data_IF_656659489863
#
_entry.id   IF_656659489863
#
_cell.length_a   1.000
_cell.length_b   1.000
_cell.length_c   1.000
_cell.angle_alpha   90.00
_cell.angle_beta   90.00
_cell.angle_gamma   90.00
#
_symmetry.space_group_name_H-M   'P 1'
#
loop_
_entity.id
_entity.type
_entity.pdbx_description
1 polymer ?
#
# COMPACT_ATOMS: atom_id res chain seq x y z
N UNK A 1 -18.79 15.38 -25.95
CA UNK A 1 -17.86 16.61 -26.88
C UNK A 1 -16.79 15.76 -26.90
N UNK A 2 -15.74 16.10 -28.15
CA UNK A 2 -14.49 16.14 -28.36
C UNK A 2 -13.94 17.30 -27.87
N UNK A 3 -12.93 16.82 -26.69
CA UNK A 3 -11.87 18.04 -26.43
C UNK A 3 -10.83 18.09 -27.09
N UNK A 4 -9.83 19.07 -26.88
CA UNK A 4 -8.83 19.25 -27.58
C UNK A 4 -7.79 18.68 -27.08
N UNK A 5 -6.60 17.73 -27.82
CA UNK A 5 -5.93 16.66 -27.43
C UNK A 5 -4.96 17.69 -27.09
N UNK A 6 -3.77 17.72 -25.68
CA UNK A 6 -3.37 18.44 -25.39
C UNK A 6 -2.26 17.96 -24.12
N UNK A 7 -1.51 18.14 -23.82
CA UNK A 7 -0.63 17.00 -22.95
C UNK A 7 -0.71 18.24 -21.38
N UNK A 8 -0.24 17.52 -20.57
CA UNK A 8 -0.59 17.39 -19.32
C UNK A 8 0.54 18.01 -18.89
N UNK A 9 0.20 19.89 -18.26
CA UNK A 9 1.46 20.40 -17.72
C UNK A 9 2.00 21.18 -18.96
N UNK A 10 2.03 21.18 -20.43
CA UNK A 10 2.39 21.65 -21.59
C UNK A 10 2.05 23.33 -21.32
N UNK A 11 0.67 23.33 -21.15
CA UNK A 11 0.85 25.15 -20.79
C UNK A 11 0.06 24.98 -19.14
N UNK A 12 -0.25 26.60 -18.66
CA UNK A 12 -0.71 26.97 -17.61
C UNK A 12 -2.26 27.35 -17.76
N UNK A 13 -2.94 26.01 -16.68
CA UNK A 13 -3.98 26.01 -16.67
C UNK A 13 -4.38 27.44 -15.70
N UNK A 14 -5.36 28.29 -16.00
CA UNK A 14 -6.11 28.98 -15.21
C UNK A 14 -7.39 29.44 -15.27
N UNK A 15 -8.58 30.03 -14.43
CA UNK A 15 -9.94 30.22 -14.97
C UNK A 15 -9.55 31.60 -15.48
N UNK A 16 -10.11 31.60 -16.76
CA UNK A 16 -10.17 32.80 -17.88
C UNK A 16 -11.89 32.93 -18.39
N UNK A 17 -11.95 33.81 -19.09
CA UNK A 17 -12.65 33.72 -20.50
C UNK A 17 -12.38 33.87 -21.60
N UNK A 18 -12.79 33.01 -22.67
CA UNK A 18 -13.11 31.69 -22.22
C UNK A 18 -12.47 30.87 -21.08
N UNK A 19 -13.56 29.84 -20.90
CA UNK A 19 -12.70 28.83 -19.99
C UNK A 19 -12.19 28.10 -20.65
N UNK A 20 -10.71 27.54 -19.94
CA UNK A 20 -9.66 26.63 -20.96
C UNK A 20 -10.62 25.51 -20.87
N UNK A 21 -10.38 24.83 -22.21
CA UNK A 21 -10.88 23.07 -22.51
C UNK A 21 -9.86 22.24 -23.15
N UNK A 22 -9.80 21.20 -22.81
CA UNK A 22 -8.93 20.03 -23.28
C UNK A 22 -8.60 18.56 -22.26
N UNK A 23 -8.05 17.83 -22.86
CA UNK A 23 -7.95 16.52 -22.54
C UNK A 23 -6.59 16.43 -20.80
N UNK A 24 -5.90 17.93 -21.06
CA UNK A 24 -5.35 18.63 -19.78
C UNK A 24 -5.90 18.78 -18.51
N UNK A 25 -7.64 19.27 -18.84
CA UNK A 25 -8.24 20.09 -17.86
C UNK A 25 -8.83 18.64 -16.99
N UNK A 26 -9.20 17.66 -18.57
CA UNK A 26 -9.70 16.64 -18.16
C UNK A 26 -9.07 15.44 -17.26
N UNK A 27 -7.93 15.51 -17.36
CA UNK A 27 -6.63 14.78 -16.56
C UNK A 27 -6.64 15.06 -14.82
N UNK A 28 -6.38 16.70 -15.30
CA UNK A 28 -6.06 17.46 -14.17
C UNK A 28 -7.38 17.35 -13.02
N UNK A 29 -8.82 17.27 -13.41
CA UNK A 29 -9.96 16.88 -12.72
C UNK A 29 -9.92 15.67 -12.49
N UNK A 30 -9.77 14.78 -13.01
CA UNK A 30 -9.57 13.44 -12.75
C UNK A 30 -9.07 13.02 -11.49
N UNK A 31 -7.70 13.17 -11.13
CA UNK A 31 -6.34 13.10 -10.51
C UNK A 31 -7.08 13.93 -9.23
N UNK A 32 -7.35 15.48 -9.31
CA UNK A 32 -7.83 15.95 -8.49
C UNK A 32 -9.54 15.45 -7.56
N UNK A 33 -9.70 14.75 -8.44
CA UNK A 33 -11.20 13.81 -7.84
C UNK A 33 -10.21 12.64 -7.37
N UNK A 34 -9.65 12.11 -7.47
CA UNK A 34 -8.70 10.63 -6.57
C UNK A 34 -8.42 11.59 -5.44
N UNK A 35 -8.01 12.41 -5.42
CA UNK A 35 -7.11 13.26 -4.14
C UNK A 35 -8.60 13.47 -3.43
N UNK A 36 -9.52 13.33 -3.84
CA UNK A 36 -11.06 14.07 -2.85
C UNK A 36 -11.02 15.58 -2.93
N UNK A 37 -10.25 16.07 -3.80
CA UNK A 37 -10.23 17.84 -3.70
C UNK A 37 -11.27 18.11 -4.63
N UNK A 38 -11.70 17.40 -5.84
CA UNK A 38 -12.61 18.04 -7.13
C UNK A 38 -14.11 17.15 -6.20
N UNK A 39 -15.02 17.68 -6.42
CA UNK A 39 -16.49 16.90 -6.33
C UNK A 39 -17.09 16.86 -7.36
N UNK A 40 -16.59 18.11 -8.64
CA UNK A 40 -17.72 18.65 -9.86
C UNK A 40 -17.22 17.08 -10.95
N UNK A 41 -18.29 17.63 -11.79
CA UNK A 41 -18.04 16.70 -12.83
C UNK A 41 -16.72 16.52 -13.72
N UNK A 42 -16.08 15.59 -14.06
CA UNK A 42 -14.75 15.52 -15.13
C UNK A 42 -15.62 16.16 -16.41
N UNK A 43 -15.42 17.22 -17.04
CA UNK A 43 -15.99 17.65 -17.71
C UNK A 43 -14.61 18.25 -19.04
N UNK A 44 -13.12 18.35 -18.53
CA UNK A 44 -12.35 19.01 -19.53
C UNK A 44 -12.74 20.65 -19.02
N UNK A 45 -13.45 21.23 -18.65
CA UNK A 45 -13.58 22.52 -18.49
C UNK A 45 -13.09 23.36 -16.87
N UNK A 46 -12.03 24.42 -17.18
CA UNK A 46 -11.20 25.22 -16.30
C UNK A 46 -12.34 26.05 -15.38
N UNK A 47 -13.16 26.17 -15.64
CA UNK A 47 -14.00 26.64 -14.55
C UNK A 47 -13.93 26.96 -12.74
N UNK A 48 -14.76 27.35 -12.37
CA UNK A 48 -14.68 27.91 -10.74
C UNK A 48 -14.52 27.06 -9.97
N UNK A 49 -15.01 25.40 -10.19
CA UNK A 49 -14.87 24.37 -8.96
C UNK A 49 -13.38 23.95 -9.12
N UNK A 50 -12.89 23.84 -10.77
CA UNK A 50 -11.65 23.59 -10.78
C UNK A 50 -10.51 24.02 -10.26
N UNK A 51 -10.69 26.17 -10.50
CA UNK A 51 -10.25 26.98 -9.82
C UNK A 51 -9.80 26.25 -8.32
N UNK A 52 -11.07 26.19 -7.50
CA UNK A 52 -11.26 25.89 -6.56
C UNK A 52 -10.37 24.42 -6.00
N UNK A 53 -10.40 23.65 -6.47
CA UNK A 53 -9.73 22.58 -6.44
C UNK A 53 -8.46 22.43 -6.33
N UNK A 54 -7.72 23.16 -7.18
CA UNK A 54 -6.33 23.20 -7.45
C UNK A 54 -5.97 24.35 -6.30
N UNK A 55 -6.74 25.81 -5.76
CA UNK A 55 -6.46 26.16 -4.60
C UNK A 55 -5.86 25.42 -3.35
N UNK A 56 -7.19 24.48 -3.56
CA UNK A 56 -6.91 23.27 -1.92
C UNK A 56 -5.79 22.23 -1.99
N UNK A 57 -5.62 22.04 -3.56
CA UNK A 57 -4.15 21.35 -3.65
C UNK A 57 -2.81 22.27 -3.20
N UNK A 58 -2.90 23.38 -3.51
CA UNK A 58 -1.68 24.49 -3.35
C UNK A 58 -1.62 24.88 -1.80
N UNK A 59 -3.35 24.91 -1.04
CA UNK A 59 -3.21 24.54 0.11
C UNK A 59 -2.37 23.69 0.90
N UNK A 60 -2.88 22.44 0.50
CA UNK A 60 -2.14 21.32 0.90
C UNK A 60 -0.61 21.09 0.92
N UNK A 61 -0.26 21.28 -0.32
CA UNK A 61 1.42 21.29 -0.89
C UNK A 61 1.86 22.34 -0.21
N UNK A 62 1.59 23.55 0.89
CA UNK A 62 1.41 24.68 1.61
C UNK A 62 2.74 25.22 0.52
N UNK A 63 1.86 25.29 -0.96
CA UNK A 63 2.11 26.79 -1.74
C UNK A 63 0.71 27.30 -1.62
N UNK A 64 1.22 28.93 -2.43
CA UNK A 64 0.58 30.46 -2.69
C UNK A 64 -0.67 29.43 -3.28
N UNK A 65 -2.07 29.50 -2.91
CA UNK A 65 -3.49 29.36 -3.28
C UNK A 65 -4.06 30.38 -4.69
N UNK A 66 -2.92 29.92 -5.66
CA UNK A 66 -3.80 30.89 -6.58
C UNK A 66 -4.50 30.41 -7.66
N UNK A 67 -4.95 29.50 -7.50
CA UNK A 67 -5.80 29.22 -8.46
C UNK A 67 -5.14 28.70 -10.03
N UNK A 68 -4.11 28.93 -10.14
CA UNK A 68 -3.15 28.62 -11.09
C UNK A 68 -2.79 27.45 -11.01
N UNK A 69 -2.68 26.52 -12.10
CA UNK A 69 -2.09 25.40 -12.31
C UNK A 69 -0.76 25.19 -13.40
N UNK A 70 0.15 26.21 -12.61
CA UNK A 70 1.49 26.11 -13.19
C UNK A 70 2.70 25.60 -12.94
N UNK A 71 4.23 25.86 -13.28
CA UNK A 71 5.39 24.79 -13.70
C UNK A 71 5.39 24.16 -12.39
N UNK A 72 5.50 24.72 -10.84
CA UNK A 72 5.83 24.24 -9.45
C UNK A 72 4.44 23.53 -9.34
N UNK A 73 2.74 23.81 -9.51
CA UNK A 73 1.99 22.67 -9.65
C UNK A 73 2.02 21.50 -10.20
N UNK A 74 2.68 21.60 -11.73
CA UNK A 74 2.86 20.06 -12.00
C UNK A 74 3.51 19.22 -12.12
N UNK A 75 4.55 19.75 -11.56
CA UNK A 75 5.94 19.02 -10.66
C UNK A 75 5.48 18.28 -9.99
N UNK A 76 4.73 19.00 -8.44
CA UNK A 76 4.52 18.06 -7.35
C UNK A 76 3.10 16.82 -8.19
N UNK A 77 2.29 17.53 -9.05
CA UNK A 77 1.16 16.97 -9.49
C UNK A 77 1.45 15.43 -10.47
N UNK A 78 2.42 15.87 -10.87
CA UNK A 78 3.21 15.11 -11.73
C UNK A 78 4.13 13.79 -10.91
N UNK A 79 4.45 14.07 -10.01
CA UNK A 79 4.97 13.31 -8.76
C UNK A 79 3.94 12.06 -8.18
N UNK A 80 2.94 12.98 -7.79
CA UNK A 80 1.94 12.44 -7.09
C UNK A 80 1.38 11.37 -8.06
N UNK A 81 0.80 11.91 -9.40
CA UNK A 81 0.25 10.64 -10.47
C UNK A 81 1.63 9.33 -10.60
N UNK A 82 2.50 10.30 -10.65
CA UNK A 82 3.75 8.72 -10.57
C UNK A 82 3.66 7.92 -9.98
N UNK A 83 4.04 8.40 -8.37
CA UNK A 83 3.16 7.64 -7.26
C UNK A 83 1.85 7.01 -7.53
N UNK A 84 1.52 7.00 -7.92
CA UNK A 84 0.32 5.62 -8.28
C UNK A 84 -1.11 6.17 -7.38
N UNK A 85 -1.22 7.30 -7.43
CA UNK A 85 -2.57 8.25 -7.05
C UNK A 85 -4.04 7.39 -7.13
N UNK A 86 -3.86 6.77 -6.28
CA UNK A 86 -5.96 5.71 -6.69
C UNK A 86 -5.07 4.81 -7.31
N UNK A 87 -4.10 4.12 -7.76
CA UNK A 87 -3.99 2.67 -7.92
C UNK A 87 -2.44 2.00 -7.52
N UNK A 88 -2.94 0.99 -6.99
CA UNK A 88 -2.00 0.77 -5.85
C UNK A 88 -1.22 -0.74 -6.52
N UNK A 89 0.19 -0.64 -6.90
CA UNK A 89 0.57 -0.94 -7.56
C UNK A 89 2.25 -0.40 -8.92
N UNK A 90 2.55 0.52 -8.08
CA UNK A 90 3.81 1.00 -9.31
C UNK A 90 4.73 0.27 -9.57
N UNK A 91 4.98 0.75 -10.78
CA UNK A 91 6.39 -0.83 -11.11
C UNK A 91 7.26 -0.04 -11.01
N UNK A 92 8.05 -1.54 -10.28
CA UNK A 92 9.73 -1.35 -9.89
C UNK A 92 9.62 -1.20 -7.97
N UNK A 93 8.12 -1.18 -7.75
CA UNK A 93 8.48 -1.44 -6.34
C UNK A 93 6.69 -2.23 -5.38
N UNK A 94 6.96 -3.14 -4.67
CA UNK A 94 5.78 -3.76 -4.44
C UNK A 94 6.15 -3.66 -2.62
N UNK A 95 5.35 -3.26 -2.31
CA UNK A 95 4.77 -3.07 -0.72
C UNK A 95 3.67 -3.78 -0.39
N UNK A 96 3.43 -4.96 -1.31
CA UNK A 96 2.60 -5.95 -0.30
C UNK A 96 3.05 -6.10 0.66
N UNK A 97 2.08 -5.70 1.72
CA UNK A 97 2.02 -5.55 3.30
C UNK A 97 3.59 -4.81 4.07
N UNK A 98 4.23 -4.17 2.75
CA UNK A 98 5.10 -3.04 3.37
C UNK A 98 4.78 -1.66 3.34
N UNK A 99 4.37 -0.73 3.91
CA UNK A 99 3.95 0.41 3.75
C UNK A 99 4.62 1.39 3.11
N UNK A 100 4.78 2.16 2.00
CA UNK A 100 5.18 3.13 1.81
C UNK A 100 3.97 4.11 0.30
N UNK A 101 3.60 5.12 1.00
CA UNK A 101 3.17 5.57 -0.20
C UNK A 101 3.71 6.98 -0.03
N UNK A 102 3.67 7.28 -1.56
CA UNK A 102 4.51 8.98 -1.95
C UNK A 102 3.24 9.73 -1.85
N UNK A 103 2.27 9.48 -1.35
CA UNK A 103 1.25 10.55 -1.46
C UNK A 103 1.76 11.25 0.41
N UNK A 104 1.52 12.39 0.26
CA UNK A 104 2.48 13.23 1.37
C UNK A 104 1.12 13.45 2.28
N UNK A 105 1.13 13.30 3.68
CA UNK A 105 0.32 12.93 4.29
C UNK A 105 0.95 13.55 6.04
N UNK A 106 0.58 14.91 6.43
CA UNK A 106 0.89 14.96 7.74
C UNK A 106 0.30 14.49 8.54
N UNK A 107 1.55 14.54 10.09
CA UNK A 107 1.69 14.00 10.90
C UNK A 107 -0.07 14.64 11.76
N UNK A 108 -0.19 15.43 11.50
CA UNK A 108 -1.36 16.76 12.38
C UNK A 108 -2.80 15.98 11.16
N UNK A 109 -3.39 15.14 11.71
CA UNK A 109 -4.80 14.93 11.52
C UNK A 109 -5.75 14.88 12.65
N UNK A 110 -7.30 15.20 11.88
CA UNK A 110 -8.31 15.25 12.89
C UNK A 110 -8.87 13.56 13.01
N UNK A 111 -9.55 13.60 13.89
CA UNK A 111 -9.85 12.04 14.12
C UNK A 111 -11.60 11.91 13.53
N UNK A 112 -11.70 11.42 13.08
CA UNK A 112 -13.30 11.07 12.96
C UNK A 112 -13.45 9.15 13.07
N UNK A 113 -14.36 8.89 13.83
CA UNK A 113 -15.15 7.33 13.65
C UNK A 113 -15.90 7.67 12.70
N UNK A 114 -15.64 6.54 11.51
CA UNK A 114 -16.81 6.49 10.16
C UNK A 114 -18.41 5.54 11.09
N UNK A 115 -18.14 4.32 11.67
CA UNK A 115 -18.71 3.49 11.62
C UNK A 115 -18.14 2.31 12.57
N UNK A 116 -18.99 1.73 12.97
CA UNK A 116 -18.67 0.04 13.95
C UNK A 116 -18.31 -0.90 12.66
N UNK A 117 -17.37 -2.01 12.82
CA UNK A 117 -16.95 -3.11 12.49
C UNK A 117 -16.81 -4.12 13.21
N UNK A 118 -16.94 -5.63 12.73
CA UNK A 118 -16.62 -6.30 14.00
C UNK A 118 -15.11 -7.64 13.58
N UNK A 119 -13.81 -8.05 14.03
CA UNK A 119 -13.35 -8.63 13.21
C UNK A 119 -12.16 -8.53 12.06
N UNK A 120 -11.65 -6.76 12.19
CA UNK A 120 -11.64 -6.48 10.85
C UNK A 120 -10.55 -7.72 10.49
N UNK A 121 -9.88 -7.20 8.95
CA UNK A 121 -9.24 -8.90 8.71
C UNK A 121 -7.92 -8.22 7.98
N UNK A 122 -8.12 -7.30 6.84
CA UNK A 122 -8.18 -6.02 5.98
C UNK A 122 -8.58 -5.13 5.77
N UNK A 123 -7.78 -4.07 5.27
CA UNK A 123 -8.01 -2.41 4.54
C UNK A 123 -7.23 -2.37 3.36
N UNK A 124 -7.94 -2.20 2.31
CA UNK A 124 -7.62 -1.55 0.80
C UNK A 124 -8.48 -0.70 0.72
N UNK A 125 -7.65 0.45 -0.15
CA UNK A 125 -8.24 1.30 -0.93
C UNK A 125 -8.02 1.45 -2.27
N UNK A 126 -8.89 1.32 -3.27
CA UNK A 126 -8.55 1.77 -4.25
C UNK A 126 -9.13 3.50 -4.98
N UNK A 127 -8.26 4.51 -5.34
CA UNK A 127 -9.08 5.73 -5.89
C UNK A 127 -9.94 6.04 -4.71
N UNK A 128 -11.54 6.29 -4.97
CA UNK A 128 -12.24 6.85 -3.63
C UNK A 128 -13.00 5.35 -3.27
N UNK A 129 -12.60 4.26 -3.63
CA UNK A 129 -13.32 2.98 -2.46
C UNK A 129 -12.36 2.71 -1.63
N UNK A 130 -12.82 2.44 -0.97
CA UNK A 130 -12.27 1.66 0.53
C UNK A 130 -12.74 0.24 0.20
N UNK A 131 -12.06 -0.87 0.45
CA UNK A 131 -12.48 -2.15 0.47
C UNK A 131 -12.37 -2.55 1.89
N UNK A 132 -13.00 -3.31 2.56
CA UNK A 132 -13.12 -3.73 4.03
C UNK A 132 -13.01 -5.35 4.25
N UNK A 133 -12.68 -5.93 4.70
CA UNK A 133 -12.32 -7.14 5.43
C UNK A 133 -12.19 -7.95 6.30
N UNK A 134 -13.35 -8.39 6.59
CA UNK A 134 -13.89 -9.00 7.97
C UNK A 134 -13.88 -10.45 8.19
N UNK A 135 -13.68 -10.89 8.71
CA UNK A 135 -14.06 -12.26 9.35
C UNK A 135 -15.15 -12.85 8.53
N UNK A 136 -16.27 -11.94 8.58
CA UNK A 136 -17.50 -12.56 8.07
C UNK A 136 -17.79 -11.79 6.70
N UNK A 137 -16.88 -10.92 5.72
CA UNK A 137 -17.39 -10.01 4.48
C UNK A 137 -16.42 -9.37 3.83
N UNK A 138 -16.49 -9.32 2.75
CA UNK A 138 -15.80 -8.45 2.24
C UNK A 138 -16.76 -7.15 1.43
N UNK A 139 -16.63 -5.57 1.61
CA UNK A 139 -16.91 -5.07 1.50
C UNK A 139 -16.19 -3.75 0.36
N UNK A 140 -17.08 -2.46 -0.33
CA UNK A 140 -16.60 -1.48 -1.45
C UNK A 140 -17.16 -0.46 -0.52
N UNK A 141 -16.56 0.24 0.29
CA UNK A 141 -17.53 1.78 0.76
C UNK A 141 -16.67 2.93 0.15
N UNK A 142 -17.73 3.69 -0.43
CA UNK A 142 -17.35 5.17 -1.74
C UNK A 142 -17.41 5.58 -0.52
N UNK A 143 -15.65 6.30 -0.26
CA UNK A 143 -15.61 7.50 0.88
C UNK A 143 -15.85 8.97 0.16
N UNK A 144 -16.49 9.15 -0.89
CA UNK A 144 -17.16 10.33 -1.19
C UNK A 144 -18.55 10.75 -1.05
N UNK A 145 -19.39 8.81 -1.50
CA UNK A 145 -20.92 9.45 -1.29
C UNK A 145 -21.08 8.56 0.81
N UNK A 146 -20.03 8.35 1.34
CA UNK A 146 -19.91 8.05 2.35
C UNK A 146 -21.12 6.40 2.83
N UNK A 147 -21.16 5.63 1.42
CA UNK A 147 -22.06 4.61 1.74
C UNK A 147 -21.28 3.57 1.07
N UNK A 148 -21.71 2.51 1.79
CA UNK A 148 -21.61 1.46 0.84
C UNK A 148 -22.05 0.62 -0.22
N UNK A 149 -21.17 0.55 -1.15
CA UNK A 149 -21.36 0.47 -2.86
C UNK A 149 -21.96 -0.86 -2.56
N UNK A 150 -21.22 -1.71 -2.01
CA UNK A 150 -21.88 -3.66 -2.08
C UNK A 150 -20.93 -4.32 -1.37
N UNK A 151 -21.66 -5.40 -0.82
CA UNK A 151 -20.98 -6.39 0.27
C UNK A 151 -21.75 -7.54 -0.09
N UNK A 152 -20.15 -8.52 0.30
CA UNK A 152 -20.12 -9.92 0.15
C UNK A 152 -19.54 -10.49 1.32
N UNK A 153 -20.69 -11.70 1.22
CA UNK A 153 -20.98 -12.36 2.40
C UNK A 153 -20.55 -14.06 2.03
N UNK A 154 -20.27 -14.59 1.37
CA UNK A 154 -20.38 -15.54 0.35
C UNK A 154 -19.16 -16.25 1.27
N UNK A 155 -18.10 -15.77 1.76
CA UNK A 155 -16.90 -15.97 2.40
C UNK A 155 -16.36 -15.76 3.34
N UNK A 156 -15.31 -16.12 4.10
CA UNK A 156 -14.48 -15.82 5.26
C UNK A 156 -13.31 -15.20 4.91
N UNK A 157 -13.06 -13.99 4.63
CA UNK A 157 -11.20 -13.93 4.65
C UNK A 157 -10.50 -14.14 5.33
N UNK A 158 -9.33 -14.72 5.09
CA UNK A 158 -8.48 -14.71 5.99
C UNK A 158 -7.34 -14.00 6.16
N UNK A 159 -7.01 -13.25 5.40
CA UNK A 159 -6.43 -12.00 5.52
C UNK A 159 -6.64 -10.91 4.44
N UNK A 160 -6.03 -9.72 4.42
CA UNK A 160 -6.00 -8.36 3.23
C UNK A 160 -6.10 -8.96 2.14
N UNK A 161 -6.93 -8.58 1.62
CA UNK A 161 -7.58 -8.76 0.08
C UNK A 161 -6.61 -7.83 -0.76
N UNK A 162 -6.57 -8.58 -2.49
CA UNK A 162 -5.29 -7.81 -3.15
C UNK A 162 -6.20 -6.84 -3.76
N UNK A 163 -6.32 -5.98 -4.41
CA UNK A 163 -7.41 -4.77 -5.10
C UNK A 163 -7.00 -4.89 -6.35
N UNK A 164 -7.56 -5.34 -7.50
CA UNK A 164 -6.93 -5.11 -9.05
C UNK A 164 -8.31 -4.02 -9.15
N UNK A 165 -8.09 -3.73 -10.78
CA UNK A 165 -8.97 -2.44 -11.44
C UNK A 165 -10.49 -3.79 -11.65
N UNK A 166 -9.97 -4.75 -12.09
CA UNK A 166 -11.25 -5.79 -12.48
C UNK A 166 -11.52 -6.54 -11.56
N UNK A 167 -11.04 -6.68 -10.80
CA UNK A 167 -11.55 -8.50 -9.61
C UNK A 167 -10.38 -7.98 -8.48
N UNK A 168 -11.24 -8.52 -7.45
CA UNK A 168 -10.18 -8.44 -6.06
C UNK A 168 -10.12 -9.75 -5.83
N UNK A 169 -8.95 -10.01 -5.40
CA UNK A 169 -8.34 -11.79 -4.95
C UNK A 169 -8.67 -11.56 -3.56
N UNK A 170 -9.30 -13.17 -2.65
CA UNK A 170 -9.42 -12.88 -1.40
C UNK A 170 -9.02 -14.39 -0.75
N UNK A 171 -7.98 -14.60 -0.12
CA UNK A 171 -7.72 -15.30 0.53
C UNK A 171 -8.48 -15.80 1.55
N UNK A 172 -9.55 -16.77 1.67
CA UNK A 172 -10.50 -17.57 2.03
C UNK A 172 -10.71 -19.02 2.45
N UNK A 173 -9.12 -19.23 2.46
CA UNK A 173 -8.88 -20.81 2.62
C UNK A 173 -8.74 -21.07 0.94
N UNK A 174 -9.31 -21.43 0.43
CA UNK A 174 -9.24 -21.40 -1.48
C UNK A 174 -8.95 -19.57 -1.69
N UNK A 175 -8.65 -19.24 -3.05
CA UNK A 175 -8.46 -18.03 -3.46
C UNK A 175 -10.07 -17.76 -4.06
N UNK A 176 -10.84 -16.40 -3.60
CA UNK A 176 -11.78 -16.19 -4.37
C UNK A 176 -12.03 -14.81 -4.78
N UNK A 177 -12.25 -15.19 -6.33
CA UNK A 177 -11.99 -13.35 -7.31
C UNK A 177 -13.56 -13.21 -6.77
N UNK A 178 -13.24 -12.06 -6.96
CA UNK A 178 -14.69 -11.27 -6.99
C UNK A 178 -14.77 -9.89 -7.79
N UNK A 179 -15.49 -9.79 -8.23
CA UNK A 179 -16.29 -8.28 -9.66
C UNK A 179 -15.30 -7.30 -8.88
N UNK A 180 -14.91 -6.26 -9.14
CA UNK A 180 -14.23 -4.90 -8.18
C UNK A 180 -15.67 -4.22 -8.03
N UNK A 181 -16.62 -3.98 -9.47
CA UNK A 181 -17.78 -3.24 -8.75
C UNK A 181 -18.76 -3.59 -8.73
N UNK A 182 -19.25 -4.90 -8.81
CA UNK A 182 -20.39 -5.55 -8.36
C UNK A 182 -20.58 -6.07 -6.68
N UNK A 183 -18.90 -6.66 -6.48
CA UNK A 183 -19.26 -7.43 -5.45
C UNK A 183 -19.30 -8.58 -5.83
N UNK A 184 -19.80 -8.88 -6.70
CA UNK A 184 -20.33 -10.55 -7.14
C UNK A 184 -18.97 -11.30 -7.56
N UNK A 185 -19.10 -12.68 -6.31
CA UNK A 185 -17.90 -14.01 -6.67
C UNK A 185 -17.98 -14.39 -8.51
N UNK A 186 -17.30 -13.79 -8.87
CA UNK A 186 -16.82 -14.74 -10.12
C UNK A 186 -16.88 -15.99 -10.34
N UNK A 187 -15.82 -16.29 -9.52
CA UNK A 187 -14.55 -17.49 -9.46
C UNK A 187 -14.58 -17.99 -8.50
N UNK A 188 -14.28 -19.22 -7.24
CA UNK A 188 -13.41 -19.76 -6.41
C UNK A 188 -12.33 -20.85 -6.86
N UNK A 189 -10.92 -20.44 -6.84
CA UNK A 189 -9.34 -21.09 -7.03
C UNK A 189 -9.43 -21.50 -5.99
N UNK A 190 -9.89 -23.27 -6.22
CA UNK A 190 -9.43 -24.22 -5.16
C UNK A 190 -7.87 -25.24 -5.86
N UNK A 191 -7.23 -24.47 -5.83
CA UNK A 191 -5.66 -25.05 -6.11
C UNK A 191 -4.77 -25.63 -5.16
N UNK A 192 -4.96 -24.99 -3.82
CA UNK A 192 -4.59 -25.77 -2.31
C UNK A 192 -4.79 -24.34 -1.73
N UNK A 193 -4.58 -24.22 0.02
CA UNK A 193 -4.93 -23.50 0.77
C UNK A 193 -4.07 -22.15 0.77
N UNK A 194 -4.75 -20.97 0.51
CA UNK A 194 -4.24 -19.71 0.13
C UNK A 194 -4.37 -19.00 1.64
N UNK A 195 -3.99 -18.73 2.88
CA UNK A 195 -4.47 -17.89 3.84
C UNK A 195 -3.41 -16.62 3.78
N UNK A 196 -2.56 -16.37 3.68
CA UNK A 196 -2.28 -15.08 2.88
C UNK A 196 -2.38 -14.16 1.53
N UNK A 197 -2.07 -12.65 1.98
CA UNK A 197 -2.20 -11.78 0.34
C UNK A 197 -1.50 -12.48 -0.40
N UNK A 198 -1.86 -11.92 -1.41
CA UNK A 198 -1.46 -12.55 -3.16
C UNK A 198 -0.81 -11.34 -3.51
N UNK A 199 0.10 -11.82 -4.38
CA UNK A 199 0.90 -10.36 -5.82
C UNK A 199 -0.02 -10.22 -6.83
N UNK A 200 0.06 -9.64 -7.77
CA UNK A 200 -0.61 -9.52 -9.07
C UNK A 200 0.53 -8.80 -9.84
N UNK A 201 0.78 -8.84 -11.03
CA UNK A 201 1.82 -8.37 -11.91
C UNK A 201 1.65 -9.19 -13.54
N UNK A 202 0.90 -8.17 -13.97
CA UNK A 202 0.72 -8.06 -15.40
C UNK A 202 -0.74 -9.38 -16.26
N UNK A 203 -1.10 -9.00 -14.84
CA UNK A 203 -2.12 -10.35 -14.81
C UNK A 203 -2.32 -11.63 -13.98
N UNK A 204 -0.70 -12.00 -13.56
CA UNK A 204 -0.58 -13.54 -13.43
C UNK A 204 -0.59 -12.78 -11.63
N UNK A 205 -1.35 -13.93 -10.93
CA UNK A 205 -1.72 -14.21 -9.41
C UNK A 205 -0.57 -14.82 -9.45
N UNK A 206 0.39 -14.53 -8.02
CA UNK A 206 1.10 -15.55 -6.88
C UNK A 206 0.93 -15.74 -5.59
N UNK A 207 0.57 -16.56 -5.35
CA UNK A 207 -0.12 -17.23 -4.18
C UNK A 207 0.84 -17.89 -3.20
N UNK A 208 1.34 -17.76 -2.07
CA UNK A 208 1.73 -18.89 -1.40
C UNK A 208 0.47 -19.50 -0.59
N UNK A 209 0.69 -21.23 -0.33
CA UNK A 209 -0.05 -22.23 -0.08
C UNK A 209 0.33 -22.63 1.28
N UNK A 210 -0.51 -23.07 2.08
CA UNK A 210 0.41 -23.72 3.53
C UNK A 210 1.16 -25.22 3.34
N UNK A 211 1.04 -25.70 2.07
CA UNK A 211 2.12 -26.94 1.63
C UNK A 211 3.58 -25.97 1.64
N UNK A 212 3.99 -25.17 1.71
CA UNK A 212 5.31 -23.98 1.11
C UNK A 212 5.75 -24.66 -0.01
N UNK A 213 4.44 -23.52 -1.00
CA UNK A 213 4.54 -23.74 -2.18
C UNK A 213 4.68 -22.30 -2.62
N UNK A 214 4.82 -21.59 -3.69
CA UNK A 214 4.40 -20.92 -4.62
C UNK A 214 3.55 -21.16 -5.91
N UNK A 215 2.33 -20.96 -5.97
CA UNK A 215 1.96 -20.80 -7.36
C UNK A 215 1.78 -19.57 -8.14
N UNK A 216 2.10 -19.49 -9.54
CA UNK A 216 1.49 -18.90 -10.17
C UNK A 216 -0.01 -18.71 -11.34
N UNK A 217 -0.71 -17.81 -11.15
CA UNK A 217 -2.37 -18.56 -11.83
C UNK A 217 -2.38 -17.39 -12.82
N UNK A 218 -3.00 -17.80 -13.63
CA UNK A 218 -3.69 -16.67 -14.91
C UNK A 218 -5.02 -16.27 -14.39
N UNK A 219 -5.64 -15.27 -15.52
CA UNK A 219 -6.79 -14.79 -15.43
C UNK A 219 -8.37 -16.07 -15.58
N UNK A 220 -7.97 -16.82 -15.84
CA UNK A 220 -8.83 -18.03 -15.84
C UNK A 220 -8.76 -18.74 -14.64
N UNK A 221 -7.72 -18.62 -14.05
CA UNK A 221 -7.43 -19.84 -12.52
C UNK A 221 -6.68 -20.84 -12.75
N UNK A 222 -6.11 -21.27 -13.85
CA UNK A 222 -5.12 -22.46 -14.24
C UNK A 222 -3.49 -21.76 -13.38
N UNK A 223 -3.16 -22.86 -13.24
CA UNK A 223 -1.58 -23.02 -12.92
C UNK A 223 -1.09 -23.01 -14.04
N UNK A 224 -0.66 -22.09 -13.76
CA UNK A 224 0.75 -21.57 -15.14
C UNK A 224 1.98 -22.43 -14.51
N UNK A 225 2.50 -22.29 -13.06
CA UNK A 225 3.80 -22.89 -12.33
C UNK A 225 3.43 -23.14 -10.95
N UNK A 226 3.78 -23.87 -10.71
CA UNK A 226 4.34 -24.39 -8.76
C UNK A 226 5.35 -24.73 -8.62
N UNK A 227 6.15 -23.63 -7.49
CA UNK A 227 7.13 -24.21 -7.43
C UNK A 227 7.48 -24.34 -5.61
N UNK A 228 7.94 -25.58 -5.15
CA UNK A 228 7.97 -25.93 -4.10
C UNK A 228 9.45 -25.42 -3.10
N UNK A 229 9.49 -25.63 -2.07
CA UNK A 229 10.47 -25.21 -0.70
C UNK A 229 11.04 -26.04 -0.66
N UNK A 230 11.82 -25.78 0.63
CA UNK A 230 12.21 -26.82 1.55
C UNK A 230 11.40 -27.14 2.80
N UNK A 231 10.64 -25.82 2.70
CA UNK A 231 9.87 -25.90 4.41
C UNK A 231 8.15 -26.22 3.99
N UNK A 232 7.24 -26.54 4.95
CA UNK A 232 5.69 -26.12 4.94
C UNK A 232 5.10 -24.45 4.82
N UNK A 233 6.16 -23.75 4.42
CA UNK A 233 5.55 -22.11 4.76
C UNK A 233 6.64 -21.59 3.84
N UNK A 234 5.97 -20.58 3.34
CA UNK A 234 6.29 -19.29 2.66
C UNK A 234 6.26 -18.55 2.94
N UNK A 235 6.86 -16.99 2.46
CA UNK A 235 6.11 -16.02 3.01
C UNK A 235 5.00 -15.13 2.13
N UNK A 236 4.16 -14.45 2.26
CA UNK A 236 3.61 -13.47 1.10
C UNK A 236 4.22 -13.04 0.04
N UNK A 237 3.89 -13.49 -1.15
CA UNK A 237 4.73 -12.92 -2.47
C UNK A 237 4.74 -11.71 -2.93
N UNK A 238 6.10 -10.88 -3.38
CA UNK A 238 6.56 -9.75 -3.38
C UNK A 238 6.52 -9.75 -5.08
N UNK A 239 6.07 -9.13 -6.45
CA UNK A 239 6.15 -9.00 -7.28
C UNK A 239 6.91 -7.77 -8.05
N UNK A 240 7.98 -7.53 -8.53
CA UNK A 240 8.57 -6.81 -9.06
C UNK A 240 9.70 -7.06 -9.94
N UNK A 241 10.11 -6.16 -11.18
CA UNK A 241 10.98 -6.17 -12.02
C UNK A 241 10.91 -7.36 -12.77
N UNK A 242 9.55 -7.56 -12.97
CA UNK A 242 9.10 -9.04 -14.07
C UNK A 242 9.58 -10.83 -12.90
N UNK A 243 9.93 -9.97 -11.85
CA UNK A 243 10.41 -11.11 -10.85
C UNK A 243 9.54 -11.36 -9.66
N UNK A 244 9.47 -12.35 -8.97
CA UNK A 244 8.88 -13.04 -7.64
C UNK A 244 9.38 -13.26 -6.59
N UNK A 245 9.88 -12.77 -5.56
CA UNK A 245 10.30 -12.31 -4.56
C UNK A 245 9.26 -13.52 -3.40
N UNK A 246 10.08 -14.13 -2.14
CA UNK A 246 9.45 -14.52 -1.42
C UNK A 246 10.11 -15.23 -0.17
N UNK A 247 9.81 -15.15 0.96
CA UNK A 247 10.96 -15.67 1.91
C UNK A 247 10.14 -17.26 2.08
N UNK A 248 11.01 -17.94 2.84
CA UNK A 248 10.68 -19.26 3.44
C UNK A 248 11.33 -19.70 5.06
N UNK A 249 10.55 -20.78 5.59
CA UNK A 249 11.02 -21.04 6.59
C UNK A 249 11.82 -22.48 6.47
N UNK A 250 12.55 -22.36 5.29
CA UNK A 250 13.39 -23.06 5.19
C UNK A 250 15.17 -22.25 5.42
N UNK A 251 14.84 -21.18 5.41
CA UNK A 251 15.58 -20.04 5.73
C UNK A 251 16.76 -19.55 4.11
N UNK A 252 15.25 -19.56 3.42
CA UNK A 252 16.23 -18.74 2.34
C UNK A 252 15.14 -17.61 1.78
N UNK A 253 15.66 -16.56 1.39
CA UNK A 253 14.59 -16.06 0.11
C UNK A 253 14.90 -16.61 -0.65
N UNK A 254 13.95 -16.58 -2.22
CA UNK A 254 14.11 -16.80 -3.16
C UNK A 254 13.09 -15.40 -4.19
N UNK A 255 13.94 -15.70 -5.79
CA UNK A 255 13.62 -15.20 -6.57
C UNK A 255 13.49 -16.15 -8.08
N UNK A 256 12.19 -16.04 -8.43
CA UNK A 256 11.55 -16.88 -9.20
C UNK A 256 11.76 -15.97 -10.58
N UNK A 257 11.93 -16.19 -11.70
CA UNK A 257 10.92 -15.61 -13.07
C UNK A 257 10.16 -15.76 -13.71
N UNK A 258 9.11 -15.02 -14.56
CA UNK A 258 7.55 -15.08 -14.85
C UNK A 258 7.69 -17.17 -15.16
N UNK A 259 8.29 -17.79 -15.44
CA UNK A 259 8.19 -19.38 -15.67
C UNK A 259 7.79 -20.01 -14.19
N UNK A 260 8.71 -19.58 -13.16
CA UNK A 260 8.75 -20.19 -11.98
C UNK A 260 10.09 -20.50 -11.97
N UNK A 261 11.60 -20.57 -12.64
CA UNK A 261 12.31 -20.47 -12.46
C UNK A 261 12.92 -20.29 -11.42
N UNK A 262 14.63 -20.77 -10.84
CA UNK A 262 14.89 -19.84 -9.54
C UNK A 262 15.95 -19.12 -10.70
N UNK A 263 15.56 -17.57 -10.26
CA UNK A 263 16.47 -16.96 -11.08
C UNK A 263 17.68 -16.42 -9.81
N UNK A 264 17.25 -16.52 -8.49
CA UNK A 264 18.42 -16.59 -7.34
C UNK A 264 17.74 -17.00 -6.24
N UNK A 265 18.08 -17.79 -5.30
CA UNK A 265 18.07 -18.18 -4.14
C UNK A 265 19.59 -17.62 -3.10
N UNK A 266 19.16 -16.82 -1.98
CA UNK A 266 19.66 -16.77 -1.02
C UNK A 266 19.91 -17.33 0.35
N UNK A 267 20.85 -17.63 1.29
CA UNK A 267 20.59 -18.86 2.74
C UNK A 267 20.66 -17.35 3.51
N UNK A 268 19.40 -17.37 4.59
CA UNK A 268 19.55 -16.68 5.62
C UNK A 268 19.84 -17.31 7.02
N UNK A 269 20.02 -16.86 8.02
CA UNK A 269 20.48 -17.38 9.42
C UNK A 269 18.90 -18.10 10.16
N UNK A 270 17.82 -17.32 9.59
CA UNK A 270 16.59 -17.90 9.91
C UNK A 270 15.40 -17.85 9.41
N UNK A 271 14.31 -18.56 9.43
CA UNK A 271 13.06 -18.67 9.14
C UNK A 271 12.67 -16.84 8.42
N UNK A 272 12.27 -16.82 7.27
CA UNK A 272 11.62 -15.85 6.43
C UNK A 272 10.48 -15.94 5.99
N UNK A 273 9.42 -15.44 7.14
CA UNK A 273 8.02 -15.70 7.68
C UNK A 273 7.45 -14.57 6.65
N UNK A 274 7.35 -13.44 6.87
CA UNK A 274 7.23 -11.96 6.64
C UNK A 274 7.36 -11.66 4.77
N UNK A 275 6.81 -10.73 4.35
CA UNK A 275 6.83 -10.53 3.05
C UNK A 275 8.02 -9.70 3.15
N UNK A 276 8.63 -10.28 2.00
CA UNK A 276 10.26 -9.27 1.49
C UNK A 276 9.29 -7.69 1.03
N UNK A 277 9.96 -7.01 1.33
CA UNK A 277 10.21 -5.26 1.03
C UNK A 277 11.04 -5.16 -0.29
N UNK A 278 10.42 -5.09 -1.59
CA UNK A 278 11.38 -4.25 -2.48
C UNK A 278 10.85 -3.35 -2.84
N UNK A 279 12.68 -2.09 -2.91
CA UNK A 279 12.35 -1.01 -2.78
C UNK A 279 13.82 -0.74 -3.47
N UNK A 280 14.29 0.40 -4.26
CA UNK A 280 15.32 0.54 -5.34
C UNK A 280 16.40 -0.47 -5.28
N UNK A 281 15.62 -1.55 -6.36
CA UNK A 281 17.14 -2.60 -6.58
C UNK A 281 17.08 -3.39 -5.28
N UNK A 282 16.48 -3.06 -4.40
CA UNK A 282 17.20 -4.50 -3.17
C UNK A 282 15.67 -4.95 -2.71
N UNK A 283 16.29 -6.20 -1.96
CA UNK A 283 15.00 -6.49 -1.41
C UNK A 283 15.42 -7.05 0.08
N UNK A 284 14.42 -6.51 1.07
CA UNK A 284 14.64 -6.42 2.19
C UNK A 284 13.66 -8.02 3.17
N UNK A 285 14.42 -8.50 3.45
CA UNK A 285 13.80 -9.28 4.48
C UNK A 285 14.31 -9.75 5.78
N UNK A 286 12.99 -10.07 6.72
CA UNK A 286 13.16 -10.13 7.82
C UNK A 286 13.06 -11.28 8.33
N UNK A 287 13.89 -11.96 9.36
CA UNK A 287 13.97 -13.48 9.67
C UNK A 287 13.42 -13.40 11.06
N UNK A 288 12.77 -14.41 11.64
CA UNK A 288 12.47 -14.65 12.77
C UNK A 288 13.66 -14.87 14.31
N UNK A 289 14.94 -14.81 13.37
CA UNK A 289 15.75 -14.74 14.23
C UNK A 289 16.26 -13.32 14.40
N UNK A 290 15.48 -12.39 14.12
CA UNK A 290 15.81 -11.15 14.44
C UNK A 290 17.14 -10.09 13.74
N UNK A 291 16.86 -10.56 12.40
CA UNK A 291 17.61 -10.56 10.83
C UNK A 291 17.19 -9.83 10.19
N UNK A 292 18.20 -8.82 9.66
CA UNK A 292 17.51 -8.09 8.34
C UNK A 292 18.42 -8.01 7.57
N UNK A 293 18.28 -8.36 6.09
CA UNK A 293 19.08 -8.82 4.95
C UNK A 293 18.75 -7.64 4.26
N UNK A 294 19.54 -6.86 3.42
CA UNK A 294 18.90 -6.13 2.37
C UNK A 294 19.75 -6.96 1.25
N UNK A 295 19.07 -7.26 0.16
CA UNK A 295 19.86 -8.16 -1.06
C UNK A 295 19.78 -7.81 -2.49
N UNK A 296 20.30 -7.68 -3.39
CA UNK A 296 20.13 -6.89 -4.40
C UNK A 296 19.13 -7.48 -5.08
N UNK A 297 18.35 -7.10 -5.82
CA UNK A 297 17.14 -7.52 -6.32
C UNK A 297 17.40 -8.86 -7.34
N UNK A 298 17.91 -8.33 -8.49
CA UNK A 298 18.42 -8.85 -9.16
C UNK A 298 19.78 -9.82 -9.05
N UNK A 299 20.65 -9.71 -8.36
CA UNK A 299 21.28 -10.82 -8.30
C UNK A 299 20.75 -12.21 -6.95
N UNK A 300 20.53 -11.56 -5.77
CA UNK A 300 20.71 -11.87 -4.80
C UNK A 300 21.93 -12.33 -3.86
N UNK A 301 22.82 -10.99 -4.06
CA UNK A 301 23.83 -11.11 -3.38
C UNK A 301 23.35 -10.29 -2.59
N UNK A 302 23.57 -10.87 -1.08
CA UNK A 302 23.85 -9.45 0.16
C UNK A 302 24.41 -8.45 0.19
N UNK A 303 24.06 -7.58 0.24
CA UNK A 303 24.22 -6.08 0.40
C UNK A 303 25.32 -5.91 1.48
N UNK A 304 24.44 -5.59 2.71
CA UNK A 304 24.55 -5.89 4.07
C UNK A 304 23.28 -6.93 4.52
N UNK A 305 23.63 -7.03 5.93
CA UNK A 305 22.74 -7.65 6.74
C UNK A 305 23.07 -7.15 8.59
N UNK A 306 21.92 -7.08 9.00
CA UNK A 306 22.08 -6.73 10.71
C UNK A 306 21.38 -7.70 12.02
N UNK A 307 21.80 -7.98 12.54
CA UNK A 307 21.23 -9.04 13.72
C UNK A 307 20.60 -8.03 14.79
N UNK A 308 19.38 -7.42 14.97
CA UNK A 308 18.87 -6.75 16.32
C UNK A 308 18.63 -8.05 17.20
N UNK A 309 18.64 -7.57 18.73
CA UNK A 309 18.19 -7.95 20.21
C UNK A 309 16.58 -8.61 20.33
N UNK A 310 16.18 -8.42 19.19
CA UNK A 310 14.96 -8.73 19.08
C UNK A 310 14.05 -9.29 17.89
N UNK A 311 13.08 -9.49 17.59
CA UNK A 311 12.18 -9.84 16.14
C UNK A 311 11.74 -8.25 15.80
N UNK A 312 12.01 -8.20 13.96
CA UNK A 312 11.49 -6.63 14.27
C UNK A 312 10.26 -6.54 13.04
N UNK A 313 9.86 -5.54 12.79
CA UNK A 313 8.48 -5.79 11.79
C UNK A 313 9.35 -5.18 10.39
N UNK A 314 8.48 -6.15 9.47
CA UNK A 314 8.53 -5.49 8.29
C UNK A 314 9.09 -3.84 7.73
N UNK A 315 10.49 -3.28 7.14
CA UNK A 315 10.43 -2.02 6.70
C UNK A 315 9.61 -1.27 5.61
N UNK A 316 9.66 -0.06 6.43
CA UNK A 316 8.69 1.23 5.60
C UNK A 316 9.94 1.93 5.09
N UNK A 317 9.75 2.78 4.16
CA UNK A 317 10.56 3.03 3.42
C UNK A 317 10.40 4.69 3.11
N UNK A 318 11.25 5.95 3.39
CA UNK A 318 11.39 7.25 2.98
C UNK A 318 12.35 7.75 2.36
N UNK A 319 12.29 8.37 1.67
CA UNK A 319 13.41 8.26 0.63
C UNK A 319 14.41 7.31 0.66
N UNK A 320 15.58 8.19 1.10
CA UNK A 320 16.76 6.99 1.51
C UNK A 320 16.62 6.26 2.97
N UNK A 321 16.24 6.27 3.71
CA UNK A 321 15.77 5.78 5.37
C UNK A 321 14.78 4.75 5.26
N UNK A 322 15.15 3.83 5.81
CA UNK A 322 13.87 2.61 5.93
C UNK A 322 13.71 2.50 7.85
N UNK A 323 12.81 2.28 8.15
CA UNK A 323 11.01 2.43 9.43
C UNK A 323 11.69 1.38 9.75
N UNK A 324 11.99 0.25 11.03
CA UNK A 324 11.34 -0.70 11.25
C UNK A 324 11.28 -1.29 12.99
N UNK A 325 10.27 -1.25 12.90
CA UNK A 325 9.87 -1.40 14.66
C UNK A 325 10.16 -2.74 14.77
N UNK A 326 10.82 -2.60 16.50
CA UNK A 326 11.29 -3.78 17.34
C UNK A 326 9.49 -4.09 17.91
N UNK A 327 9.68 -6.25 18.73
CA UNK A 327 8.62 -6.14 19.10
C UNK A 327 8.32 -5.67 20.14
N UNK A 328 9.28 -5.19 21.03
CA UNK A 328 9.19 -4.41 22.23
C UNK A 328 8.43 -2.46 22.23
N UNK A 329 8.65 -2.26 20.61
CA UNK A 329 8.17 -0.71 20.45
C UNK A 329 9.18 -0.09 20.41
N UNK A 330 10.21 -0.42 19.82
CA UNK A 330 11.36 0.24 19.75
C UNK A 330 11.59 0.56 18.29
N UNK A 331 10.75 2.11 17.95
CA UNK A 331 11.17 2.41 16.48
C UNK A 331 12.69 2.81 15.89
N UNK A 332 13.22 1.86 14.89
CA UNK A 332 14.10 2.64 14.47
C UNK A 332 14.29 2.85 13.02
N UNK A 333 15.09 3.91 13.10
CA UNK A 333 15.72 4.49 11.82
C UNK A 333 16.71 4.33 10.96
N UNK A 334 17.24 3.46 9.67
CA UNK A 334 18.01 2.79 9.21
C UNK A 334 18.45 3.78 7.65
N UNK A 335 19.61 3.57 7.77
CA UNK A 335 19.96 4.10 6.01
C UNK A 335 19.41 2.61 5.06
N UNK A 336 18.52 3.32 4.26
CA UNK A 336 18.53 1.56 3.17
C UNK A 336 19.75 1.18 2.33
N UNK A 337 20.89 1.98 2.13
CA UNK A 337 21.97 1.58 1.61
C UNK A 337 22.77 0.45 2.23
N UNK A 338 23.15 0.93 3.46
CA UNK A 338 24.16 0.19 4.04
C UNK A 338 23.84 -0.30 5.09
N UNK A 339 22.23 -0.07 6.01
CA UNK A 339 21.72 -0.37 7.42
C UNK A 339 21.98 0.35 8.44
N UNK A 340 23.21 1.19 8.50
CA UNK A 340 23.91 2.55 9.36
C UNK A 340 22.22 2.88 10.14
N UNK A 341 22.29 2.89 11.49
CA UNK A 341 21.32 3.60 12.32
C UNK A 341 21.47 4.91 12.08
N UNK A 342 20.61 5.70 12.20
CA UNK A 342 20.20 7.13 11.69
C UNK A 342 19.56 7.69 13.03
N UNK A 343 19.12 6.82 13.37
CA UNK A 343 18.19 7.75 15.02
C UNK A 343 16.92 6.45 15.21
N UNK A 344 17.02 6.57 16.45
CA UNK A 344 15.60 5.85 17.39
C UNK A 344 15.05 6.14 18.63
N UNK A 345 14.06 5.40 18.60
CA UNK A 345 13.13 6.29 19.44
C UNK A 345 12.14 4.86 20.16
N UNK A 346 11.89 5.16 21.34
CA UNK A 346 11.16 4.17 22.31
C UNK A 346 9.68 4.48 22.41
N UNK A 347 8.79 3.94 21.62
CA UNK A 347 7.26 4.49 21.95
C UNK A 347 6.50 3.52 23.54
N UNK A 348 7.13 2.59 23.71
CA UNK A 348 6.88 2.10 24.63
C UNK A 348 5.46 1.17 24.71
N UNK A 349 5.01 0.64 23.53
CA UNK A 349 4.12 0.14 22.44
C UNK A 349 4.12 -1.14 21.47
N UNK A 350 3.99 -2.29 21.55
CA UNK A 350 4.37 -3.26 21.05
C UNK A 350 3.35 -2.93 19.31
N UNK A 351 4.14 -2.88 18.24
CA UNK A 351 3.78 -2.77 17.25
C UNK A 351 2.80 -4.25 16.61
N UNK A 352 1.53 -3.88 15.94
CA UNK A 352 0.30 -4.80 15.63
C UNK A 352 0.93 -5.23 14.07
N UNK A 353 1.18 -3.91 13.39
CA UNK A 353 1.52 -4.16 12.10
C UNK A 353 2.31 -3.10 11.79
N UNK A 354 3.19 -3.83 10.28
CA UNK A 354 4.23 -3.09 10.04
C UNK A 354 4.28 -1.65 9.83
N UNK A 355 4.86 -0.63 9.57
CA UNK A 355 5.36 0.74 9.76
C UNK A 355 4.62 0.92 7.98
N UNK A 356 3.68 2.29 8.24
CA UNK A 356 3.17 3.38 7.11
C UNK A 356 3.94 4.32 6.72
N UNK A 357 4.76 4.33 5.75
CA UNK A 357 5.50 5.77 5.65
C UNK A 357 4.55 6.41 4.37
N UNK A 358 4.79 7.33 5.01
CA UNK A 358 4.32 8.16 3.67
C UNK A 358 5.37 9.49 3.47
N UNK A 359 5.50 10.91 2.56
CA UNK A 359 6.57 11.07 2.48
C UNK A 359 6.65 12.14 3.27
N UNK A 360 5.56 12.76 4.78
CA UNK A 360 5.57 13.45 5.52
C UNK A 360 6.02 13.28 6.87
N UNK A 361 5.25 11.78 6.86
CA UNK A 361 4.90 11.21 8.25
C UNK A 361 4.88 9.60 8.61
N UNK A 362 5.10 8.97 9.48
CA UNK A 362 5.30 7.51 9.21
C UNK A 362 4.50 7.43 10.56
N UNK A 363 3.24 6.38 10.11
CA UNK A 363 2.19 5.44 10.94
C UNK A 363 2.95 4.03 11.31
N UNK A 364 2.54 4.17 12.72
CA UNK A 364 2.38 2.74 13.42
C UNK A 364 1.48 2.42 14.20
N UNK A 365 1.03 1.35 13.72
CA UNK A 365 0.02 0.62 14.78
C UNK A 365 0.55 0.29 15.52
N UNK A 366 0.05 0.10 16.93
CA UNK A 366 0.37 -0.40 18.37
C UNK A 366 -0.82 -0.99 18.86
N UNK A 367 -0.81 -1.75 20.00
CA UNK A 367 -1.64 -2.55 20.94
C UNK A 367 -2.41 -1.35 21.64
N UNK A 368 -1.71 -0.63 21.97
CA UNK A 368 -2.21 0.81 22.95
C UNK A 368 -2.97 2.55 21.75
N UNK A 369 -2.69 2.18 20.40
CA UNK A 369 -3.01 2.78 19.62
C UNK A 369 -1.91 3.64 18.51
N UNK A 370 -2.50 4.44 17.67
CA UNK A 370 -2.20 5.27 16.45
C UNK A 370 -0.71 6.24 16.43
N UNK A 371 0.59 5.23 16.64
CA UNK A 371 1.68 6.27 16.79
C UNK A 371 1.97 7.30 15.57
N UNK A 372 2.52 8.09 15.52
CA UNK A 372 2.75 8.81 13.98
C UNK A 372 3.42 9.90 14.63
N UNK A 373 4.57 9.78 13.64
CA UNK A 373 6.20 10.58 13.65
C UNK A 373 6.34 10.90 12.61
N UNK A 374 7.26 12.28 12.66
CA UNK A 374 7.50 12.97 11.41
C UNK A 374 8.83 12.11 10.79
N UNK A 375 9.39 12.13 9.73
CA UNK A 375 10.29 11.41 9.22
C UNK A 375 11.50 11.47 9.92
N UNK A 376 11.95 12.61 10.34
CA UNK A 376 13.43 13.23 11.12
C UNK A 376 12.99 12.75 13.28
N UNK A 377 12.26 12.29 13.58
CA UNK A 377 11.58 11.46 14.77
C UNK A 377 11.51 12.67 15.63
N UNK A 378 11.41 14.15 15.34
CA UNK A 378 11.19 15.33 16.37
C UNK A 378 9.78 15.78 16.86
N UNK A 379 8.70 15.53 15.47
CA UNK A 379 7.28 15.20 15.98
C UNK A 379 6.47 14.18 15.77
N UNK A 380 6.36 14.05 17.35
CA UNK A 380 5.63 12.39 17.23
C UNK A 380 3.91 13.13 17.94
N UNK A 381 2.48 12.10 17.91
CA UNK A 381 0.94 12.17 18.35
C UNK A 381 0.88 10.68 18.29
N UNK A 382 0.12 10.83 19.24
CA UNK A 382 -0.56 9.53 19.30
C UNK A 382 -2.11 9.74 19.06
N UNK A 383 -2.33 9.01 17.99
CA UNK A 383 -4.36 8.53 17.57
C UNK A 383 -5.03 7.66 18.65
N UNK A 384 -6.19 7.46 18.75
CA UNK A 384 -6.76 6.88 19.29
C UNK A 384 -5.93 5.97 20.33
N UNK A 385 -5.91 6.77 21.52
CA UNK A 385 -5.16 6.12 22.36
C UNK A 385 -6.05 5.27 23.22
N UNK A 386 -5.74 3.84 24.00
CA UNK A 386 -6.35 2.81 24.23
C UNK A 386 -6.91 2.13 23.45
N UNK A 387 -7.13 2.26 21.68
CA UNK A 387 -7.44 1.62 21.13
C UNK A 387 -6.10 0.57 20.16
N UNK A 388 -6.60 -0.79 20.60
CA UNK A 388 -5.36 -1.56 19.21
C UNK A 388 -5.73 -1.59 17.95
N UNK A 389 -4.99 -1.20 17.07
CA UNK A 389 -4.58 -0.83 16.08
C UNK A 389 -4.90 -2.31 15.47
N UNK A 390 -5.41 -2.50 14.03
CA UNK A 390 -5.43 -3.98 13.55
C UNK A 390 -5.46 -3.91 12.17
N UNK A 391 -5.66 -2.37 11.07
CA UNK A 391 -5.25 -2.35 10.14
C UNK A 391 -5.03 -0.49 9.66
N UNK A 392 -4.32 -0.65 8.30
CA UNK A 392 -4.29 0.67 8.21
C UNK A 392 -3.82 0.52 6.56
N UNK A 393 -4.91 1.63 5.89
CA UNK A 393 -4.81 1.84 4.42
C UNK A 393 -4.93 3.76 3.77
N UNK A 394 -4.11 3.67 3.57
CA UNK A 394 -4.30 5.68 3.00
C UNK A 394 -5.26 5.27 1.69
N UNK A 395 -5.96 6.54 1.49
CA UNK A 395 -6.49 6.56 0.29
C UNK A 395 -7.29 8.38 0.40
N UNK A 396 -6.89 8.48 -0.62
CA UNK A 396 -7.28 10.07 -1.26
C UNK A 396 -5.67 11.11 -0.14
N UNK A 397 -5.79 11.71 0.62
CA UNK A 397 -5.21 12.19 1.59
C UNK A 397 -5.76 12.17 2.68
N UNK A 398 -6.22 11.10 2.85
CA UNK A 398 -6.61 10.58 4.27
C UNK A 398 -5.95 9.27 4.67
N UNK A 399 -5.77 9.13 6.03
CA UNK A 399 -5.49 7.28 6.47
C UNK A 399 -6.62 6.84 7.29
N UNK A 400 -6.61 5.84 6.77
CA UNK A 400 -8.74 4.73 7.26
C UNK A 400 -7.45 3.26 8.37
N UNK A 401 -8.30 3.77 8.97
CA UNK A 401 -7.61 2.77 10.26
C UNK A 401 -8.93 2.01 10.65
N UNK A 402 -8.50 0.29 11.04
CA UNK A 402 -9.63 -0.38 12.05
C UNK A 402 -8.71 -0.43 13.39
N UNK A 403 -9.76 -0.35 13.96
CA UNK A 403 -9.52 -1.23 15.51
C UNK A 403 -10.76 -1.90 15.79
N UNK A 404 -10.42 -3.00 17.11
CA UNK A 404 -10.75 -4.16 17.15
C UNK A 404 -12.36 -4.61 16.77
N UNK A 405 -13.32 -2.96 17.05
CA UNK A 405 -14.69 -2.80 16.52
C UNK A 405 -15.03 -1.43 15.73
N UNK A 406 -14.20 -1.31 15.58
CA UNK A 406 -14.74 0.47 14.64
C UNK A 406 -13.56 0.31 13.40
N UNK A 407 -14.21 1.31 12.25
CA UNK A 407 -13.48 2.07 11.20
C UNK A 407 -13.17 3.33 11.09
N UNK A 408 -12.17 4.23 11.51
CA UNK A 408 -11.69 5.69 11.65
C UNK A 408 -11.30 6.00 10.68
N UNK A 409 -11.15 7.55 10.49
CA UNK A 409 -10.58 8.42 9.02
C UNK A 409 -10.19 9.04 10.01
N UNK A 410 -9.09 9.51 9.57
CA UNK A 410 -7.66 10.70 9.63
C UNK A 410 -7.63 11.54 8.74
N UNK A 411 -8.03 12.64 8.99
CA UNK A 411 -8.09 13.74 7.70
C UNK A 411 -7.25 14.87 7.95
N UNK A 412 -6.41 15.21 7.27
CA UNK A 412 -5.83 16.76 7.52
C UNK A 412 -6.45 17.80 6.87
N UNK A 413 -8.06 17.45 6.47
CA UNK A 413 -8.66 18.11 5.90
C UNK A 413 -10.19 18.57 7.26
#
# INVERSE_FOLDING_TARGET
>A
MKLPPVALGSRELKKQKPYIRGTDVRRLQQVLKWMGLYRGRVDGVFGPETEYAVRLFQRYFKDKPSGIAGERFFKIFNEIEKGGVGEWGTYQRDFCHTGYVPVPLSSNLKVSKMRKIREPVGLNARRNVLYVATGSYLEAFDLHARKVLWRNEDFSPLSCATVTPDYILIPAGELVVVDTHSGKTQKRIDLDVFPSPVAVHRGVIYAASTGGSIYAIDGRGETLWRYRTGSAACSPPAAAYDLVYFGSYDRHVYCLDEKGLPYWKARTAGPVKDPPAVFEGRVFAVTRDAGLYALNALTGQILWKKKFAEEITPPAFFGDSMITVTLGGRVLVLDSNDGKLKWEKEMGAAPTIPPFACRDAVFIGTDSGLFALDPGGQETKTYLEGEKITCLAQARLSLYVTTEDSLWELSPL
#
